data_IF_057041750431
#
_entry.id   IF_057041750431
#
_cell.length_a   1.000
_cell.length_b   1.000
_cell.length_c   1.000
_cell.angle_alpha   90.00
_cell.angle_beta   90.00
_cell.angle_gamma   90.00
#
_symmetry.space_group_name_H-M   'P 1'
#
loop_
_entity.id
_entity.type
_entity.pdbx_description
1 polymer ?
#
# COMPACT_ATOMS: atom_id res chain seq x y z
N UNK A 1 -26.31 -7.87 -34.50
CA UNK A 1 -26.58 -6.47 -34.85
C UNK A 1 -27.30 -6.60 -33.42
N UNK A 2 -26.44 -5.71 -32.55
CA UNK A 2 -26.85 -4.69 -31.74
C UNK A 2 -27.18 -3.65 -31.30
N UNK A 3 -28.76 -3.40 -31.09
CA UNK A 3 -29.63 -1.95 -31.61
C UNK A 3 -28.64 -1.14 -30.37
N UNK A 4 -28.26 0.16 -31.38
CA UNK A 4 -27.72 1.11 -30.82
C UNK A 4 -28.86 1.94 -29.36
N UNK A 5 -28.22 1.48 -28.28
CA UNK A 5 -29.27 2.85 -27.52
C UNK A 5 -27.74 4.13 -28.20
N UNK A 6 -28.32 4.92 -28.49
CA UNK A 6 -27.33 5.79 -28.19
C UNK A 6 -26.96 5.88 -27.12
N UNK A 7 -25.62 6.64 -26.96
CA UNK A 7 -25.15 7.08 -25.63
C UNK A 7 -25.45 8.74 -25.94
N UNK A 8 -24.98 9.24 -24.28
CA UNK A 8 -24.98 10.92 -24.46
C UNK A 8 -23.70 11.30 -25.37
N UNK A 9 -23.75 11.95 -25.74
CA UNK A 9 -22.70 12.89 -26.40
C UNK A 9 -21.28 12.60 -25.47
N UNK A 10 -21.19 13.11 -24.66
CA UNK A 10 -20.41 12.96 -23.32
C UNK A 10 -19.58 11.45 -23.19
N UNK A 11 -20.26 10.33 -23.61
CA UNK A 11 -19.77 9.07 -23.66
C UNK A 11 -18.82 8.81 -24.74
N UNK A 12 -18.86 9.70 -25.77
CA UNK A 12 -17.97 9.56 -26.83
C UNK A 12 -16.44 10.62 -26.33
N UNK A 13 -15.57 9.75 -26.67
CA UNK A 13 -14.09 10.07 -26.69
C UNK A 13 -13.92 11.03 -28.04
N UNK A 14 -12.91 12.29 -27.79
CA UNK A 14 -12.86 13.24 -29.10
C UNK A 14 -12.53 12.38 -30.82
N UNK A 15 -12.39 11.19 -30.71
CA UNK A 15 -12.02 10.19 -31.98
C UNK A 15 -13.42 10.10 -31.85
N UNK A 16 -14.64 10.19 -31.26
CA UNK A 16 -16.03 9.25 -31.95
C UNK A 16 -16.36 7.98 -30.98
N UNK A 17 -15.24 7.38 -30.61
CA UNK A 17 -15.28 5.96 -29.67
C UNK A 17 -15.42 5.98 -28.36
N UNK A 18 -16.42 5.36 -28.08
CA UNK A 18 -16.50 5.38 -26.55
C UNK A 18 -15.55 5.01 -25.61
N UNK A 19 -15.46 5.73 -24.55
CA UNK A 19 -14.40 5.80 -23.49
C UNK A 19 -13.94 4.42 -23.02
N UNK A 20 -14.79 3.74 -23.27
CA UNK A 20 -14.47 2.30 -22.58
C UNK A 20 -13.84 0.91 -23.36
N UNK A 21 -14.16 1.43 -24.42
CA UNK A 21 -13.63 0.83 -25.92
C UNK A 21 -11.91 1.56 -26.67
N UNK A 22 -11.83 2.57 -26.16
CA UNK A 22 -10.15 3.21 -26.65
C UNK A 22 -9.19 2.27 -26.43
N UNK A 23 -8.51 2.23 -27.38
CA UNK A 23 -7.18 1.38 -26.98
C UNK A 23 -6.27 2.14 -26.77
N UNK A 24 -6.36 3.63 -27.18
CA UNK A 24 -5.03 4.80 -26.56
C UNK A 24 -5.87 6.08 -26.17
N UNK A 25 -5.02 6.82 -25.39
CA UNK A 25 -5.56 8.03 -24.30
C UNK A 25 -5.72 8.76 -25.70
N UNK A 26 -6.72 9.83 -25.95
CA UNK A 26 -6.53 10.94 -26.54
C UNK A 26 -5.99 11.87 -27.29
N UNK A 27 -5.54 11.92 -28.12
CA UNK A 27 -4.57 12.36 -29.05
C UNK A 27 -3.53 12.27 -29.07
N UNK A 28 -3.00 10.94 -28.08
CA UNK A 28 -1.76 10.01 -27.79
C UNK A 28 -1.33 9.06 -28.55
N UNK A 29 -0.35 8.50 -28.83
CA UNK A 29 -0.23 6.78 -28.77
C UNK A 29 0.29 5.94 -27.50
N UNK A 30 -0.14 6.51 -26.06
CA UNK A 30 0.28 5.88 -24.77
C UNK A 30 -1.55 5.11 -24.84
N UNK A 31 -1.00 4.28 -24.38
CA UNK A 31 -1.98 2.82 -23.99
C UNK A 31 -3.39 3.84 -22.95
N UNK A 32 -4.75 3.54 -23.23
CA UNK A 32 -5.68 3.75 -22.45
C UNK A 32 -5.93 3.37 -21.12
N UNK A 33 -6.14 3.38 -20.29
CA UNK A 33 -5.91 2.32 -18.86
C UNK A 33 -7.30 2.21 -18.35
N UNK A 34 -7.44 0.72 -17.64
CA UNK A 34 -8.31 0.13 -17.74
C UNK A 34 -9.12 0.75 -16.02
N UNK A 35 -8.73 1.69 -15.70
CA UNK A 35 -9.16 2.79 -14.40
C UNK A 35 -10.19 3.30 -14.84
N UNK A 36 -9.87 4.49 -16.22
CA UNK A 36 -10.62 5.57 -17.12
C UNK A 36 -12.16 4.98 -17.80
N UNK A 37 -11.91 3.26 -18.27
CA UNK A 37 -12.65 3.16 -19.27
C UNK A 37 -13.54 2.34 -17.87
N UNK A 38 -13.45 1.72 -17.12
CA UNK A 38 -14.25 1.13 -15.70
C UNK A 38 -15.05 2.57 -15.34
N UNK A 39 -14.06 3.60 -14.94
CA UNK A 39 -15.39 4.57 -14.53
C UNK A 39 -15.94 5.40 -15.79
N UNK A 40 -16.00 5.50 -16.69
CA UNK A 40 -16.51 5.66 -17.97
C UNK A 40 -17.61 5.02 -17.70
N UNK A 41 -17.77 3.42 -17.94
CA UNK A 41 -18.62 2.30 -18.66
C UNK A 41 -19.76 2.84 -17.16
N UNK A 42 -18.92 2.88 -15.90
CA UNK A 42 -19.63 2.54 -14.80
C UNK A 42 -20.94 4.14 -14.56
N UNK A 43 -20.41 4.86 -15.00
CA UNK A 43 -21.36 6.14 -14.86
C UNK A 43 -22.14 6.51 -16.40
N UNK A 44 -22.11 5.81 -17.18
CA UNK A 44 -23.00 6.12 -18.26
C UNK A 44 -24.22 4.60 -18.36
N UNK A 45 -23.29 3.65 -17.66
CA UNK A 45 -24.41 2.03 -18.40
C UNK A 45 -25.02 2.09 -16.34
N UNK A 46 -24.65 2.48 -15.11
CA UNK A 46 -24.94 1.85 -14.11
C UNK A 46 -25.72 3.67 -13.19
N UNK A 47 -26.65 3.48 -12.57
CA UNK A 47 -27.28 4.60 -11.72
C UNK A 47 -26.96 3.85 -10.33
N UNK A 48 -26.94 5.44 -9.24
CA UNK A 48 -27.04 5.70 -8.09
C UNK A 48 -27.84 4.26 -7.63
N UNK A 49 -27.80 2.82 -6.57
CA UNK A 49 -28.59 1.87 -5.98
C UNK A 49 -28.27 0.47 -7.53
N UNK A 50 -27.85 0.96 -8.65
CA UNK A 50 -27.45 -0.41 -9.44
C UNK A 50 -26.63 -1.20 -8.78
N UNK A 51 -26.83 -2.68 -9.26
CA UNK A 51 -26.09 -3.58 -8.89
C UNK A 51 -25.08 -4.20 -10.34
N UNK A 52 -24.13 -4.51 -10.35
CA UNK A 52 -22.95 -4.88 -11.64
C UNK A 52 -21.95 -5.92 -10.95
N UNK A 53 -22.19 -7.07 -11.76
CA UNK A 53 -20.86 -8.18 -11.58
C UNK A 53 -19.50 -7.74 -12.39
N UNK A 54 -18.57 -8.85 -11.75
CA UNK A 54 -17.22 -8.24 -12.41
C UNK A 54 -17.41 -8.70 -13.97
N UNK A 55 -18.20 -9.68 -14.06
CA UNK A 55 -18.37 -10.40 -15.61
C UNK A 55 -18.49 -9.69 -16.17
N UNK A 56 -20.09 -8.84 -15.85
CA UNK A 56 -20.23 -7.34 -16.77
C UNK A 56 -19.56 -6.74 -17.14
N UNK A 57 -19.13 -6.41 -16.13
CA UNK A 57 -17.49 -5.22 -16.15
C UNK A 57 -16.27 -5.81 -17.24
N UNK A 58 -15.83 -6.82 -17.07
CA UNK A 58 -14.96 -7.46 -18.04
C UNK A 58 -15.70 -7.64 -19.32
N UNK A 59 -16.84 -7.81 -19.48
CA UNK A 59 -16.93 -7.95 -20.75
C UNK A 59 -17.27 -6.89 -21.22
N UNK A 60 -17.80 -5.50 -20.75
CA UNK A 60 -17.67 -4.09 -21.30
C UNK A 60 -16.53 -3.65 -21.49
N UNK A 61 -15.68 -3.80 -21.19
CA UNK A 61 -14.04 -2.99 -21.03
C UNK A 61 -13.16 -4.32 -21.66
N UNK A 62 -13.38 -3.78 -22.86
CA UNK A 62 -12.58 -5.41 -24.07
C UNK A 62 -11.02 -4.12 -24.09
N UNK A 63 -10.52 -5.04 -22.92
CA UNK A 63 -8.86 -5.27 -22.51
C UNK A 63 -8.27 -6.39 -22.23
N UNK A 64 -7.29 -6.74 -22.95
CA UNK A 64 -6.59 -8.17 -23.31
C UNK A 64 -5.79 -8.29 -21.81
N UNK A 65 -5.78 -6.94 -21.33
CA UNK A 65 -4.96 -6.32 -20.17
C UNK A 65 -5.90 -6.81 -18.91
N UNK A 66 -7.29 -7.32 -19.04
CA UNK A 66 -8.18 -8.09 -17.79
C UNK A 66 -7.96 -9.60 -17.85
N UNK A 67 -7.09 -10.23 -18.24
CA UNK A 67 -6.87 -11.40 -17.79
C UNK A 67 -6.48 -11.61 -16.73
N UNK A 68 -7.62 -12.23 -15.86
CA UNK A 68 -7.30 -13.28 -15.21
C UNK A 68 -6.50 -12.74 -13.39
N UNK A 69 -6.61 -11.91 -13.19
CA UNK A 69 -7.21 -11.53 -11.46
C UNK A 69 -8.05 -10.95 -10.81
N UNK A 70 -8.63 -11.61 -10.21
CA UNK A 70 -9.45 -10.92 -9.13
C UNK A 70 -8.69 -9.54 -8.19
N UNK A 71 -7.33 -10.04 -8.08
CA UNK A 71 -6.51 -8.87 -7.03
C UNK A 71 -6.53 -7.77 -8.31
N UNK A 72 -6.36 -7.80 -9.60
CA UNK A 72 -5.71 -6.67 -10.33
C UNK A 72 -7.28 -5.88 -10.38
N UNK A 73 -8.29 -6.61 -10.08
CA UNK A 73 -9.65 -5.96 -10.05
C UNK A 73 -9.74 -5.06 -8.93
N UNK A 74 -9.78 -5.83 -7.82
CA UNK A 74 -9.36 -5.31 -6.52
C UNK A 74 -8.58 -3.75 -6.18
N UNK A 75 -7.81 -3.98 -7.04
CA UNK A 75 -6.77 -2.60 -7.29
C UNK A 75 -7.64 -2.12 -8.28
N UNK A 76 -8.09 -2.30 -8.95
CA UNK A 76 -8.63 -1.04 -10.05
C UNK A 76 -10.14 -0.11 -8.84
N UNK A 77 -10.72 -1.14 -8.57
CA UNK A 77 -11.71 -0.48 -7.39
C UNK A 77 -11.69 0.33 -6.26
N UNK A 78 -10.11 -0.06 -5.48
CA UNK A 78 -9.50 1.19 -4.73
C UNK A 78 -8.95 2.05 -5.58
N UNK A 79 -8.67 2.34 -6.72
CA UNK A 79 -8.58 3.50 -7.27
C UNK A 79 -9.65 4.37 -7.55
N UNK A 80 -10.58 3.91 -7.83
CA UNK A 80 -11.73 4.30 -8.20
C UNK A 80 -12.43 5.02 -7.04
N UNK A 81 -12.62 4.00 -5.50
CA UNK A 81 -12.76 5.24 -4.24
C UNK A 81 -11.88 6.14 -4.09
N UNK A 82 -10.72 6.31 -4.58
CA UNK A 82 -9.64 7.85 -4.35
C UNK A 82 -9.94 8.83 -5.56
N UNK A 83 -10.88 8.80 -6.69
CA UNK A 83 -11.49 9.17 -7.04
C UNK A 83 -13.23 9.52 -7.34
N UNK A 84 -13.55 9.02 -5.99
CA UNK A 84 -14.91 9.77 -5.35
C UNK A 84 -15.76 8.85 -5.59
N UNK A 85 -15.56 7.30 -5.93
CA UNK A 85 -16.54 6.28 -6.33
C UNK A 85 -16.87 5.42 -5.24
N UNK A 86 -17.97 5.17 -4.94
CA UNK A 86 -18.33 4.51 -3.40
C UNK A 86 -19.17 3.22 -4.28
N UNK A 87 -18.63 1.96 -3.93
CA UNK A 87 -18.55 0.89 -4.62
C UNK A 87 -18.70 -0.21 -3.98
N UNK A 88 -19.97 -0.65 -3.16
CA UNK A 88 -19.99 -1.88 -1.96
C UNK A 88 -20.33 -2.89 -2.36
N UNK A 89 -19.65 -3.63 -1.64
CA UNK A 89 -18.76 -5.25 -1.89
C UNK A 89 -19.40 -5.91 -1.16
N UNK A 90 -19.77 -7.42 -1.35
CA UNK A 90 -20.07 -8.25 0.09
C UNK A 90 -19.58 -8.76 1.53
N UNK A 91 -18.68 -7.86 1.56
CA UNK A 91 -17.91 -7.29 2.65
C UNK A 91 -18.94 -6.31 3.57
N UNK A 92 -19.22 -5.29 3.08
CA UNK A 92 -19.57 -3.98 3.07
C UNK A 92 -21.70 -4.30 3.58
N UNK A 93 -22.09 -5.67 2.55
CA UNK A 93 -23.37 -6.07 2.39
C UNK A 93 -23.79 -7.31 1.69
N UNK A 94 -24.39 -7.92 3.16
CA UNK A 94 -24.36 -9.01 2.84
C UNK A 94 -25.49 -9.64 1.91
N UNK A 95 -26.16 -8.91 1.19
CA UNK A 95 -26.95 -9.34 0.47
C UNK A 95 -26.42 -9.31 -1.21
N UNK A 96 -24.95 -8.90 -1.30
CA UNK A 96 -24.38 -9.00 -2.58
C UNK A 96 -23.65 -9.87 -2.70
N UNK A 97 -23.62 -10.68 -4.18
CA UNK A 97 -22.65 -11.62 -3.99
C UNK A 97 -21.17 -11.35 -3.83
N UNK A 98 -20.29 -12.30 -3.96
CA UNK A 98 -19.10 -12.25 -4.13
C UNK A 98 -18.27 -11.23 -5.15
N UNK A 99 -18.94 -11.96 -6.65
CA UNK A 99 -18.87 -11.31 -7.18
C UNK A 99 -19.57 -9.67 -7.82
N UNK A 100 -20.02 -9.47 -7.33
CA UNK A 100 -21.28 -8.46 -7.12
C UNK A 100 -20.98 -7.08 -6.50
N UNK A 101 -21.24 -5.95 -7.07
CA UNK A 101 -20.55 -4.59 -6.25
C UNK A 101 -22.20 -4.30 -6.73
N UNK A 102 -22.37 -2.93 -5.71
CA UNK A 102 -23.43 -2.00 -5.87
C UNK A 102 -22.82 -0.08 -6.19
N UNK A 103 -23.61 0.16 -6.75
CA UNK A 103 -22.87 1.85 -6.98
C UNK A 103 -23.67 2.57 -6.18
N UNK A 104 -23.12 3.29 -5.03
CA UNK A 104 -23.25 4.14 -3.80
C UNK A 104 -23.02 5.60 -4.14
N UNK A 105 -22.32 5.89 -4.95
CA UNK A 105 -21.89 7.22 -5.39
C UNK A 105 -21.24 7.20 -6.77
N UNK A 106 -21.47 8.08 -7.68
CA UNK A 106 -20.57 8.45 -8.68
C UNK A 106 -19.28 8.91 -8.57
N UNK A 107 -18.30 8.91 -8.65
CA UNK A 107 -17.44 9.67 -8.90
C UNK A 107 -16.32 9.90 -10.60
N UNK A 108 -15.45 10.56 -10.21
CA UNK A 108 -14.62 11.22 -11.45
C UNK A 108 -14.70 10.20 -12.50
N UNK A 109 -14.57 10.87 -14.32
CA UNK A 109 -14.61 9.46 -15.07
C UNK A 109 -13.86 10.60 -16.34
N UNK A 110 -13.35 10.22 -17.19
CA UNK A 110 -12.80 11.29 -18.28
C UNK A 110 -13.21 12.11 -18.92
N UNK A 111 -14.99 12.10 -19.15
CA UNK A 111 -15.65 12.80 -19.55
C UNK A 111 -15.64 14.47 -18.88
N UNK A 112 -15.99 14.21 -17.22
CA UNK A 112 -15.84 15.37 -16.60
C UNK A 112 -14.08 16.27 -16.59
N UNK A 113 -13.64 15.91 -17.31
CA UNK A 113 -11.84 16.47 -18.05
C UNK A 113 -10.67 15.63 -17.17
N UNK A 114 -9.96 15.90 -17.04
CA UNK A 114 -8.37 15.48 -16.54
C UNK A 114 -8.61 14.45 -15.58
N UNK A 115 -8.27 13.77 -15.49
CA UNK A 115 -7.92 12.85 -14.42
C UNK A 115 -7.59 13.55 -12.81
N UNK A 116 -8.21 13.71 -11.83
CA UNK A 116 -8.07 14.38 -10.26
C UNK A 116 -6.55 14.20 -10.28
N UNK A 117 -5.38 14.68 -9.42
CA UNK A 117 -4.31 14.02 -9.00
C UNK A 117 -4.53 13.68 -7.43
N UNK A 118 -5.14 12.48 -7.75
CA UNK A 118 -5.12 11.45 -6.36
C UNK A 118 -3.88 11.87 -4.86
N UNK A 119 -4.31 12.78 -4.30
CA UNK A 119 -3.44 12.71 -3.20
C UNK A 119 -2.68 11.44 -2.81
N UNK A 120 -1.89 11.05 -1.97
CA UNK A 120 -1.46 9.50 -1.91
C UNK A 120 -0.28 8.64 -2.46
N UNK A 121 0.00 9.16 -3.53
CA UNK A 121 1.07 8.97 -3.88
C UNK A 121 2.40 9.58 -3.50
N UNK A 122 2.60 9.26 -2.20
CA UNK A 122 3.59 10.15 -1.50
C UNK A 122 5.20 9.83 -2.64
N UNK A 123 5.35 11.42 -2.85
CA UNK A 123 6.69 11.66 -3.99
C UNK A 123 7.64 10.75 -3.52
N UNK A 124 8.57 10.77 -4.38
CA UNK A 124 10.16 9.36 -4.41
C UNK A 124 10.72 10.28 -3.41
N UNK A 125 10.41 11.62 -3.42
CA UNK A 125 11.57 12.68 -2.62
C UNK A 125 11.10 12.28 -1.13
N UNK A 126 10.22 12.82 -0.66
CA UNK A 126 9.33 12.11 0.62
C UNK A 126 9.60 11.01 1.03
N UNK A 127 9.08 9.97 -0.15
CA UNK A 127 9.27 8.75 0.59
C UNK A 127 10.53 8.49 1.20
N UNK A 128 11.93 8.81 0.03
CA UNK A 128 13.49 8.81 0.54
C UNK A 128 13.53 9.21 1.61
N UNK A 129 13.25 10.50 1.89
CA UNK A 129 13.12 11.40 3.54
C UNK A 129 12.99 10.44 4.94
N UNK A 130 11.53 10.04 4.71
CA UNK A 130 10.91 8.93 5.74
C UNK A 130 11.92 7.79 5.94
N UNK A 131 12.17 7.05 4.08
CA UNK A 131 13.19 5.94 4.28
C UNK A 131 14.55 6.37 5.39
N UNK A 132 15.08 7.51 5.37
CA UNK A 132 15.87 7.59 5.71
C UNK A 132 15.87 8.02 7.20
N UNK A 133 15.24 8.91 7.40
CA UNK A 133 14.49 8.96 9.02
C UNK A 133 14.42 8.13 9.78
N UNK A 134 13.60 6.85 9.19
CA UNK A 134 13.29 5.36 10.20
C UNK A 134 14.41 4.30 9.58
N UNK A 135 15.35 4.88 8.89
CA UNK A 135 16.38 3.66 8.68
C UNK A 135 16.62 2.69 8.18
N UNK A 136 15.60 2.94 6.92
CA UNK A 136 14.70 1.46 6.33
C UNK A 136 14.19 0.11 7.25
N UNK A 137 14.04 0.49 8.29
CA UNK A 137 13.34 -0.40 9.16
C UNK A 137 11.58 0.31 9.51
N UNK A 138 10.73 -0.95 9.77
CA UNK A 138 9.57 -0.92 10.32
C UNK A 138 9.92 -0.65 11.59
N UNK A 139 8.55 0.81 11.56
CA UNK A 139 9.50 1.91 12.88
C UNK A 139 7.85 0.76 14.04
N UNK A 140 7.27 0.12 13.48
CA UNK A 140 6.42 -0.88 14.65
C UNK A 140 7.19 -2.38 15.09
N UNK A 141 7.17 -2.89 14.39
CA UNK A 141 8.54 -4.08 14.72
C UNK A 141 9.66 -4.30 14.44
N UNK A 142 10.07 -3.10 14.21
CA UNK A 142 11.95 -3.51 13.91
C UNK A 142 12.27 -4.32 12.88
N UNK A 143 11.78 -4.45 12.00
CA UNK A 143 12.26 -5.66 11.08
C UNK A 143 13.17 -4.73 10.28
N UNK A 144 14.34 -4.86 9.49
CA UNK A 144 14.58 -3.95 7.97
C UNK A 144 14.30 -4.35 7.15
N UNK A 145 14.90 -3.78 6.25
CA UNK A 145 14.23 -4.15 4.98
C UNK A 145 15.39 -4.99 4.09
N UNK A 146 14.48 -6.43 3.92
CA UNK A 146 15.60 -7.95 3.29
C UNK A 146 15.74 -8.43 4.26
N UNK A 147 15.16 -7.99 5.55
CA UNK A 147 15.24 -9.38 6.92
C UNK A 147 14.44 -10.12 6.45
N UNK A 148 14.84 -11.95 7.14
CA UNK A 148 13.62 -12.80 6.80
C UNK A 148 12.34 -12.21 8.21
N UNK A 149 11.51 -12.23 7.55
CA UNK A 149 10.58 -12.64 8.61
C UNK A 149 10.60 -13.50 9.28
N UNK A 150 10.49 -13.24 11.08
CA UNK A 150 10.56 -14.46 11.95
C UNK A 150 9.68 -15.48 12.26
N UNK A 151 7.77 -15.07 11.82
CA UNK A 151 7.22 -16.14 11.74
C UNK A 151 6.17 -15.52 10.95
N UNK A 152 5.74 -16.51 10.17
CA UNK A 152 6.39 -17.83 9.45
C UNK A 152 7.38 -16.97 8.69
N UNK A 153 8.61 -17.78 8.41
CA UNK A 153 10.07 -17.02 7.33
C UNK A 153 10.15 -17.62 5.86
N UNK A 154 8.99 -17.45 5.29
CA UNK A 154 8.39 -17.65 3.99
C UNK A 154 8.93 -16.52 2.69
N UNK A 155 8.87 -15.42 3.63
CA UNK A 155 8.94 -13.61 2.75
C UNK A 155 10.61 -12.67 3.69
N UNK A 156 10.64 -11.97 3.03
CA UNK A 156 11.52 -11.03 3.31
C UNK A 156 10.52 -9.71 3.58
N UNK A 157 11.25 -8.81 4.70
CA UNK A 157 10.20 -8.00 5.20
C UNK A 157 10.65 -6.71 3.81
N UNK A 158 9.64 -6.08 3.22
CA UNK A 158 9.53 -5.21 2.01
C UNK A 158 8.80 -4.11 2.91
N UNK A 159 9.54 -3.12 2.74
CA UNK A 159 9.26 -1.57 3.50
C UNK A 159 8.09 -1.00 2.51
N UNK A 160 7.12 -0.04 3.24
CA UNK A 160 5.73 0.42 2.74
C UNK A 160 6.13 1.89 3.63
N UNK A 161 5.42 2.95 2.84
CA UNK A 161 5.66 4.36 3.80
C UNK A 161 3.77 4.01 4.25
N UNK A 162 3.81 3.61 5.26
CA UNK A 162 2.37 3.70 6.02
C UNK A 162 1.97 5.59 6.36
N UNK A 163 0.54 5.87 6.92
CA UNK A 163 0.15 6.89 7.57
C UNK A 163 -0.10 6.64 8.99
N UNK A 164 0.24 7.46 10.03
CA UNK A 164 0.38 7.17 11.56
C UNK A 164 -1.21 7.47 11.94
N UNK A 165 -1.42 8.72 11.28
CA UNK A 165 -3.52 8.87 11.54
C UNK A 165 -3.77 8.56 9.54
N UNK A 166 -4.60 7.29 9.45
CA UNK A 166 -5.36 6.64 8.31
C UNK A 166 -5.62 8.36 7.29
N UNK A 167 -5.75 8.06 5.73
CA UNK A 167 -5.64 8.96 5.22
C UNK A 167 -7.50 9.08 5.45
N UNK A 168 -8.04 7.94 5.24
CA UNK A 168 -9.89 8.15 5.42
C UNK A 168 -10.49 8.69 6.20
N UNK A 169 -9.39 8.98 7.77
CA UNK A 169 -9.72 9.94 8.94
C UNK A 169 -9.15 10.76 9.12
N UNK A 170 -8.54 11.12 7.57
CA UNK A 170 -8.17 13.05 7.66
C UNK A 170 -6.70 13.22 7.63
N UNK A 171 -6.11 11.92 7.74
CA UNK A 171 -4.41 11.79 7.81
C UNK A 171 -3.80 12.58 6.71
N UNK A 172 -2.74 13.41 6.73
CA UNK A 172 -1.98 14.23 5.53
C UNK A 172 -0.71 13.77 5.08
N UNK A 173 -0.45 13.86 4.14
CA UNK A 173 0.63 13.19 3.98
C UNK A 173 2.00 14.12 4.60
N UNK A 174 2.10 14.62 5.28
CA UNK A 174 3.19 15.37 5.88
C UNK A 174 3.71 14.57 6.44
N UNK A 175 5.36 14.76 6.22
CA UNK A 175 6.74 14.02 6.68
C UNK A 175 5.94 13.56 8.21
N UNK A 176 5.94 13.98 9.12
CA UNK A 176 5.33 13.95 10.82
C UNK A 176 4.33 12.61 10.60
N UNK A 177 2.87 12.48 9.78
CA UNK A 177 2.29 12.14 9.86
C UNK A 177 2.53 10.09 8.91
N UNK A 178 3.91 10.10 8.28
CA UNK A 178 4.33 9.03 7.85
C UNK A 178 5.66 8.43 8.37
N UNK A 179 5.65 7.20 8.13
CA UNK A 179 6.11 6.38 8.77
C UNK A 179 6.72 5.12 7.61
N UNK A 180 8.03 4.55 8.33
CA UNK A 180 7.98 3.27 7.27
C UNK A 180 7.69 2.19 8.34
N UNK A 181 6.95 1.34 7.44
CA UNK A 181 6.11 0.04 7.98
C UNK A 181 6.62 -1.27 6.77
N UNK A 182 6.95 -2.40 7.89
CA UNK A 182 7.10 -3.55 6.61
C UNK A 182 5.57 -3.95 6.09
N UNK A 183 5.32 -4.38 4.95
CA UNK A 183 4.03 -4.72 4.32
C UNK A 183 3.23 -5.77 5.65
N UNK A 184 3.52 -6.49 6.49
CA UNK A 184 3.20 -7.12 7.75
C UNK A 184 2.75 -6.10 8.94
N UNK A 185 2.94 -5.10 8.96
CA UNK A 185 2.41 -3.88 9.76
C UNK A 185 1.41 -3.10 8.80
N UNK A 186 1.94 -2.85 7.77
CA UNK A 186 0.99 -2.06 7.18
C UNK A 186 -0.16 -2.58 6.52
N UNK A 187 -0.43 -3.80 6.61
CA UNK A 187 -1.51 -4.45 5.73
C UNK A 187 -3.07 -4.49 6.75
N UNK A 188 -3.71 -3.83 5.38
CA UNK A 188 -5.06 -3.24 6.45
C UNK A 188 -5.53 -5.11 7.16
N UNK A 189 -5.15 -5.83 7.56
CA UNK A 189 -5.88 -7.21 8.46
C UNK A 189 -6.16 -6.60 9.70
N UNK A 190 -5.40 -5.09 10.17
CA UNK A 190 -4.99 -4.29 11.56
C UNK A 190 -6.71 -4.03 11.53
N UNK A 191 -7.07 -3.42 10.23
CA UNK A 191 -8.72 -2.84 10.55
C UNK A 191 -9.79 -3.43 11.00
N UNK A 192 -9.44 -5.22 10.02
CA UNK A 192 -10.46 -6.38 10.18
C UNK A 192 -10.68 -7.05 11.25
N UNK A 193 -9.25 -7.83 12.27
CA UNK A 193 -8.80 -8.42 12.73
C UNK A 193 -9.61 -8.57 14.43
N UNK A 194 -10.62 -7.31 14.40
CA UNK A 194 -11.29 -7.44 15.93
C UNK A 194 -10.37 -7.54 17.34
N UNK A 195 -10.76 -6.45 17.37
CA UNK A 195 -10.49 -5.67 19.21
C UNK A 195 -9.03 -4.97 18.86
N UNK A 196 -8.95 -3.82 19.24
CA UNK A 196 -7.51 -3.08 19.78
C UNK A 196 -7.16 -3.73 21.08
N UNK A 197 -5.35 -4.33 21.04
CA UNK A 197 -4.49 -3.97 21.99
C UNK A 197 -5.31 -3.02 23.38
N UNK A 198 -5.59 -3.70 24.33
CA UNK A 198 -6.09 -2.68 25.85
C UNK A 198 -4.91 -2.53 26.24
N UNK A 199 -4.76 -1.48 27.16
CA UNK A 199 -3.62 -1.59 28.52
C UNK A 199 -3.47 -2.49 28.97
N UNK A 200 -4.55 -3.25 29.54
CA UNK A 200 -4.18 -4.02 30.42
C UNK A 200 -3.62 -5.47 29.81
N UNK A 201 -4.09 -5.62 28.83
CA UNK A 201 -3.68 -7.01 28.12
C UNK A 201 -2.01 -6.71 28.11
N UNK A 202 -1.66 -5.84 27.46
CA UNK A 202 -0.33 -5.39 27.12
C UNK A 202 0.77 -5.17 28.64
N UNK A 203 -0.32 -4.29 29.38
CA UNK A 203 0.76 -4.01 30.75
C UNK A 203 0.94 -5.35 31.67
N UNK A 204 0.06 -6.73 31.65
CA UNK A 204 0.41 -7.89 32.16
C UNK A 204 1.66 -8.38 31.64
N UNK A 205 1.95 -8.44 30.57
CA UNK A 205 3.57 -8.68 29.77
C UNK A 205 4.24 -8.09 30.29
N UNK A 206 4.32 -6.57 30.40
CA UNK A 206 5.01 -5.80 30.74
C UNK A 206 5.61 -6.18 32.14
N UNK A 207 4.61 -6.41 32.58
CA UNK A 207 5.19 -6.98 34.57
C UNK A 207 6.41 -7.71 34.44
N UNK A 208 6.62 -8.76 33.80
CA UNK A 208 7.51 -9.92 33.38
C UNK A 208 9.12 -9.09 33.13
N UNK A 209 8.91 -8.16 32.47
CA UNK A 209 10.14 -7.68 31.92
C UNK A 209 10.87 -7.21 33.31
N UNK A 210 12.54 -6.83 33.23
CA UNK A 210 13.34 -6.45 34.16
C UNK A 210 13.12 -5.24 34.21
N UNK A 211 14.16 -4.49 34.70
CA UNK A 211 13.61 -3.06 35.27
C UNK A 211 14.57 -2.40 33.84
N UNK A 212 15.62 -2.95 33.19
CA UNK A 212 16.34 -2.41 32.20
C UNK A 212 15.72 -2.44 30.83
N UNK A 213 15.02 -3.01 30.74
CA UNK A 213 13.87 -4.06 29.42
C UNK A 213 12.79 -2.79 29.24
N UNK A 214 12.20 -2.89 30.97
CA UNK A 214 11.04 -1.85 30.90
C UNK A 214 10.95 -0.46 31.24
N UNK A 215 12.52 -0.06 31.25
CA UNK A 215 13.28 1.52 30.94
C UNK A 215 13.77 1.59 29.15
N UNK A 216 13.39 0.73 28.46
CA UNK A 216 14.12 0.71 27.34
C UNK A 216 12.89 0.66 26.56
N UNK A 217 11.62 -0.12 27.41
CA UNK A 217 10.15 0.00 26.37
C UNK A 217 9.96 1.64 26.75
N UNK A 218 10.04 2.17 27.75
CA UNK A 218 9.15 3.43 28.20
C UNK A 218 9.90 4.12 27.15
N UNK A 219 11.17 4.22 27.18
CA UNK A 219 12.37 5.83 25.92
C UNK A 219 11.45 5.00 24.76
N UNK A 220 11.39 3.64 24.35
CA UNK A 220 10.72 3.70 22.74
C UNK A 220 9.28 4.11 22.93
N UNK A 221 8.33 3.90 23.76
CA UNK A 221 7.26 4.58 23.50
C UNK A 221 6.90 6.20 23.97
N UNK A 222 7.90 6.59 24.15
CA UNK A 222 8.13 7.81 24.18
C UNK A 222 8.88 8.65 23.18
N UNK A 223 9.71 8.17 22.22
CA UNK A 223 10.34 8.59 21.49
C UNK A 223 9.32 7.87 19.94
N UNK A 224 7.84 7.17 20.24
CA UNK A 224 7.30 6.55 19.19
C UNK A 224 7.87 5.57 18.13
N UNK A 225 9.45 5.45 18.70
CA UNK A 225 9.88 4.50 17.91
C UNK A 225 10.75 3.77 18.73
N UNK A 226 11.70 2.73 18.16
CA UNK A 226 12.39 1.85 19.19
C UNK A 226 13.94 2.79 18.89
N UNK A 227 14.69 3.30 19.72
CA UNK A 227 15.94 3.52 19.94
C UNK A 227 16.74 2.39 19.56
N UNK A 228 17.49 2.86 18.63
CA UNK A 228 18.86 1.88 18.61
C UNK A 228 20.39 2.10 18.86
N UNK A 229 20.98 1.10 19.64
CA UNK A 229 22.42 0.72 19.68
C UNK A 229 23.70 1.37 18.07
N UNK A 230 24.15 2.09 18.60
CA UNK A 230 25.56 2.60 16.90
C UNK A 230 25.38 1.43 16.84
N UNK A 231 26.06 -0.41 17.16
CA UNK A 231 25.89 -1.53 16.18
C UNK A 231 24.41 -1.31 15.05
N UNK A 232 23.45 -1.55 15.41
CA UNK A 232 21.97 -1.80 14.84
C UNK A 232 22.52 -0.77 13.43
N UNK A 233 23.24 0.34 14.05
CA UNK A 233 23.10 1.31 12.61
C UNK A 233 24.22 1.31 11.63
N UNK A 234 25.92 0.56 12.46
CA UNK A 234 26.51 0.33 11.72
C UNK A 234 25.92 -0.89 10.85
N UNK A 235 25.50 -2.08 11.41
CA UNK A 235 25.26 -2.98 10.75
C UNK A 235 23.76 -2.35 9.59
N UNK A 236 23.21 -1.86 9.87
CA UNK A 236 22.32 -1.16 8.47
C UNK A 236 23.41 -0.38 7.38
N UNK A 237 24.46 0.30 7.90
CA UNK A 237 25.52 0.87 6.97
C UNK A 237 25.71 -0.53 5.92
N UNK A 238 26.35 -1.68 6.74
CA UNK A 238 27.15 -2.78 6.16
C UNK A 238 26.05 -3.27 5.00
N UNK A 239 24.85 -3.37 5.86
CA UNK A 239 24.08 -4.49 4.79
C UNK A 239 23.81 -3.65 3.23
N UNK A 240 23.92 -2.06 3.33
CA UNK A 240 23.90 -1.43 1.95
C UNK A 240 25.21 -1.57 1.32
N UNK A 241 26.04 -2.27 1.82
CA UNK A 241 27.29 -2.27 0.74
C UNK A 241 26.80 -3.18 -0.08
N UNK A 242 28.03 -3.01 -1.51
CA UNK A 242 27.55 -4.19 -2.75
C UNK A 242 28.11 -5.17 -1.80
N UNK A 243 27.90 -6.98 -2.28
CA UNK A 243 28.24 -8.13 -1.78
C UNK A 243 29.96 -7.81 -1.98
N UNK A 244 30.49 -7.65 -2.69
CA UNK A 244 32.07 -7.70 -3.16
C UNK A 244 32.37 -6.80 -1.23
N UNK A 245 31.99 -5.67 -1.44
CA UNK A 245 32.62 -4.70 0.00
C UNK A 245 31.71 -5.58 1.27
N UNK A 246 30.72 -6.18 1.32
CA UNK A 246 30.22 -6.58 2.60
C UNK A 246 31.16 -7.82 2.60
N UNK A 247 31.50 -8.72 1.85
CA UNK A 247 32.51 -9.89 1.96
C UNK A 247 33.66 -9.58 2.86
N UNK A 248 34.32 -8.36 2.09
CA UNK A 248 35.31 -7.76 3.24
C UNK A 248 35.42 -7.08 3.84
N UNK A 249 34.20 -6.50 4.01
CA UNK A 249 33.95 -6.10 5.87
C UNK A 249 33.87 -7.36 6.93
N UNK A 250 33.03 -8.32 6.43
CA UNK A 250 32.88 -9.41 7.39
C UNK A 250 34.46 -10.43 7.68
N UNK A 251 35.66 -10.34 6.53
CA UNK A 251 36.93 -10.93 6.88
C UNK A 251 37.39 -10.18 7.58
N UNK A 252 37.66 -8.60 7.57
CA UNK A 252 38.56 -7.28 8.22
C UNK A 252 37.82 -7.57 9.81
N UNK A 253 36.45 -7.53 9.67
CA UNK A 253 35.88 -8.01 11.13
C UNK A 253 36.33 -9.14 12.00
N UNK A 254 36.23 -10.71 10.85
CA UNK A 254 37.25 -11.85 11.54
C UNK A 254 38.29 -11.61 11.92
N UNK A 255 39.22 -11.18 11.61
CA UNK A 255 40.62 -10.79 11.62
C UNK A 255 40.72 -10.41 13.10
N UNK A 256 39.87 -8.73 13.25
CA UNK A 256 39.69 -8.22 13.96
C UNK A 256 39.52 -8.71 15.54
N UNK A 257 38.66 -9.68 15.71
CA UNK A 257 37.97 -10.00 16.67
C UNK A 257 38.90 -11.51 16.95
N UNK A 258 39.64 -12.35 16.07
CA UNK A 258 40.52 -13.01 16.58
C UNK A 258 41.71 -12.77 17.09
N UNK A 259 42.29 -11.67 16.37
CA UNK A 259 43.22 -10.84 17.03
C UNK A 259 43.13 -10.39 18.90
N UNK A 260 41.84 -10.12 18.66
CA UNK A 260 41.58 -9.95 20.21
C UNK A 260 41.70 -10.97 21.45
N UNK A 261 41.64 -12.01 20.76
CA UNK A 261 41.18 -12.93 21.53
C UNK A 261 42.46 -13.44 21.96
N UNK A 262 43.66 -12.88 20.99
CA UNK A 262 45.02 -13.10 21.18
C UNK A 262 46.10 -12.89 22.59
N UNK A 263 45.52 -11.31 22.86
CA UNK A 263 45.70 -10.08 23.56
C UNK A 263 45.26 -10.04 25.00
N UNK A 264 44.25 -10.98 24.90
CA UNK A 264 43.63 -10.80 26.55
C UNK A 264 44.47 -11.84 27.36
N UNK A 265 45.01 -12.13 28.49
CA UNK A 265 45.85 -12.83 29.45
C UNK A 265 44.65 -13.68 30.28
#
# INVERSE_FOLDING_TARGET
MITGNEYPAAAYAPSGELWWLLEHAPNTKKPFGAEPKIAAWLHFNKEIGDRFTLRELRKAVSTDNLANNQEHFNRRMRQLRKLGWQLVSSQEDGRLRTDEYRVAQKGWHPAVGPRPKISGQIGGALRRRVLLRDGHRCVICGIGSGELYPDPPESTAVMSIGHRIPQELGGSDDIDNLQVECKRCNEPVREEAGLPETLEEVYAQVKGLKRAEKMTLLEWLRNGRRSRSKLDDLYDRARRLNPSERARLADRLGVATEQQFKIEP
#
